data_IF_033286041690
#
_entry.id   IF_033286041690
#
_cell.length_a   1.000
_cell.length_b   1.000
_cell.length_c   1.000
_cell.angle_alpha   90.00
_cell.angle_beta   90.00
_cell.angle_gamma   90.00
#
_symmetry.space_group_name_H-M   'P 1'
#
loop_
_entity.id
_entity.type
_entity.pdbx_description
1 polymer ?
#
# COMPACT_ATOMS: atom_id res chain seq x y z
N UNK A 1 21.15 13.95 1.69
CA UNK A 1 19.57 14.62 1.47
C UNK A 1 19.03 14.68 -0.23
N UNK A 2 19.27 15.57 -1.22
CA UNK A 2 18.53 15.17 -2.28
C UNK A 2 18.66 13.75 -2.72
N UNK A 3 20.20 13.29 -2.60
CA UNK A 3 20.51 11.75 -3.56
C UNK A 3 19.96 10.86 -2.93
N UNK A 4 19.96 10.60 -1.36
CA UNK A 4 19.44 9.41 -0.22
C UNK A 4 18.49 9.39 -0.84
N UNK A 5 17.16 10.19 -1.12
CA UNK A 5 16.01 9.86 -0.61
C UNK A 5 15.39 9.39 -2.45
N UNK A 6 16.77 9.35 -3.24
CA UNK A 6 16.01 9.46 -4.82
C UNK A 6 15.74 7.91 -4.63
N UNK A 7 16.46 6.94 -4.89
CA UNK A 7 16.00 5.91 -4.40
C UNK A 7 14.72 5.05 -4.30
N UNK A 8 14.13 5.53 -3.22
CA UNK A 8 13.08 5.11 -2.22
C UNK A 8 11.98 5.95 -3.51
N UNK A 9 12.07 7.05 -3.90
CA UNK A 9 10.64 7.62 -4.70
C UNK A 9 10.97 7.20 -5.34
N UNK A 10 12.19 6.85 -6.56
CA UNK A 10 11.68 6.09 -8.11
C UNK A 10 11.15 4.85 -7.59
N UNK A 11 11.28 4.03 -6.76
CA UNK A 11 10.99 2.77 -6.26
C UNK A 11 9.39 2.79 -6.10
N UNK A 12 9.19 3.87 -4.87
CA UNK A 12 7.70 3.96 -4.76
C UNK A 12 6.59 4.61 -5.93
N UNK A 13 7.49 5.26 -6.98
CA UNK A 13 6.77 5.46 -8.13
C UNK A 13 6.52 4.30 -9.18
N UNK A 14 7.40 3.75 -9.23
CA UNK A 14 7.70 2.40 -9.83
C UNK A 14 6.60 1.02 -9.38
N UNK A 15 6.09 1.15 -8.01
CA UNK A 15 5.61 0.25 -6.99
C UNK A 15 4.11 0.56 -7.19
N UNK A 16 4.05 2.12 -7.04
CA UNK A 16 2.13 2.66 -6.79
C UNK A 16 1.68 2.19 -8.81
N UNK A 17 2.53 2.94 -9.85
CA UNK A 17 1.93 2.48 -11.18
C UNK A 17 2.00 1.45 -11.48
N UNK A 18 2.79 0.20 -10.67
CA UNK A 18 2.12 -1.11 -11.06
C UNK A 18 0.79 -1.29 -10.14
N UNK A 19 0.58 -1.06 -9.50
CA UNK A 19 -0.73 -0.82 -8.58
C UNK A 19 -1.82 -0.41 -10.16
N UNK A 20 -1.76 0.48 -9.99
CA UNK A 20 -2.12 1.49 -11.06
C UNK A 20 -2.57 0.96 -12.64
N UNK A 21 -1.38 -0.05 -13.02
CA UNK A 21 -1.49 -1.14 -13.88
C UNK A 21 -2.11 -1.67 -13.82
N UNK A 22 -2.45 -2.42 -12.97
CA UNK A 22 -3.19 -3.98 -12.32
C UNK A 22 -4.47 -3.54 -12.20
N UNK A 23 -5.07 -2.36 -11.70
CA UNK A 23 -6.24 -1.70 -11.80
C UNK A 23 -6.97 -1.39 -13.14
N UNK A 24 -5.97 -0.71 -13.52
CA UNK A 24 -6.28 -0.16 -15.52
C UNK A 24 -6.60 -1.48 -16.26
N UNK A 25 -5.89 -2.90 -16.11
CA UNK A 25 -5.61 -3.86 -16.15
C UNK A 25 -7.12 -4.96 -16.04
N UNK A 26 -7.28 -4.54 -15.41
CA UNK A 26 -8.40 -5.85 -14.44
C UNK A 26 -7.47 -6.81 -13.50
N UNK A 27 -6.35 -7.13 -13.33
CA UNK A 27 -4.84 -7.72 -12.66
C UNK A 27 -5.07 -7.95 -11.63
N UNK A 28 -5.45 -8.48 -10.38
CA UNK A 28 -5.37 -8.20 -9.22
C UNK A 28 -4.21 -8.66 -8.42
N UNK A 29 -3.10 -9.51 -9.16
CA UNK A 29 -2.01 -9.56 -9.39
C UNK A 29 -0.83 -8.15 -9.34
N UNK A 30 -1.00 -7.87 -10.55
CA UNK A 30 -0.72 -6.63 -10.26
C UNK A 30 -0.71 -5.26 -9.63
N UNK A 31 -2.24 -5.51 -9.06
CA UNK A 31 -2.57 -4.50 -7.63
C UNK A 31 -2.00 -4.88 -6.71
N UNK A 32 -1.79 -6.50 -6.20
CA UNK A 32 -1.67 -6.70 -4.75
C UNK A 32 0.21 -6.13 -4.23
N UNK A 33 0.79 -6.82 -5.93
CA UNK A 33 2.37 -6.94 -6.52
C UNK A 33 2.61 -5.17 -5.32
N UNK A 34 1.82 -4.20 -6.61
CA UNK A 34 2.31 -2.95 -5.93
C UNK A 34 2.46 -2.59 -4.30
N UNK A 35 1.56 -2.98 -3.93
CA UNK A 35 1.37 -2.95 -2.49
C UNK A 35 2.16 -3.30 -1.93
N UNK A 36 2.52 -4.88 -2.27
CA UNK A 36 3.44 -5.77 -1.69
C UNK A 36 4.98 -4.91 -1.78
N UNK A 37 4.92 -4.85 -2.72
CA UNK A 37 6.78 -4.23 -3.01
C UNK A 37 7.07 -2.51 -2.18
N UNK A 38 5.70 -1.81 -2.55
CA UNK A 38 5.64 -0.50 -1.66
C UNK A 38 5.82 -0.33 -0.41
N UNK A 39 4.74 -1.49 0.46
CA UNK A 39 5.04 -1.88 1.84
C UNK A 39 6.62 -2.23 2.44
N UNK A 40 6.66 -3.61 1.47
CA UNK A 40 8.19 -3.99 1.74
C UNK A 40 9.64 -3.02 1.62
N UNK A 41 9.21 -1.98 1.25
CA UNK A 41 10.38 -0.99 0.24
C UNK A 41 10.40 -0.22 1.47
N UNK A 42 8.99 0.49 1.88
CA UNK A 42 9.17 1.26 3.22
C UNK A 42 9.56 0.78 4.30
N UNK A 43 9.10 -0.63 4.72
CA UNK A 43 9.30 -1.06 6.10
C UNK A 43 11.11 -1.36 5.85
N UNK A 44 11.76 -1.94 4.85
CA UNK A 44 13.45 -2.12 4.63
C UNK A 44 14.26 -1.03 4.64
N UNK A 45 13.50 0.30 4.09
CA UNK A 45 14.82 1.58 4.04
C UNK A 45 14.39 2.07 5.76
N UNK A 46 13.36 2.18 6.41
CA UNK A 46 12.93 2.72 7.36
C UNK A 46 13.70 1.70 8.45
N UNK A 47 13.72 0.28 8.29
CA UNK A 47 14.19 -0.40 9.25
C UNK A 47 16.22 -0.44 9.01
N UNK A 48 16.83 -0.29 7.85
CA UNK A 48 18.25 0.29 7.27
C UNK A 48 18.65 1.77 8.04
N UNK A 49 17.78 2.38 8.10
CA UNK A 49 17.56 3.90 8.80
C UNK A 49 17.86 3.39 10.23
N UNK A 50 17.26 2.65 10.89
CA UNK A 50 17.33 2.86 12.12
C UNK A 50 18.49 1.76 12.68
N UNK A 51 19.14 1.02 12.00
CA UNK A 51 20.42 -0.09 12.03
C UNK A 51 21.47 1.26 11.59
N UNK A 52 21.46 1.70 10.93
CA UNK A 52 22.09 3.20 10.85
C UNK A 52 22.55 4.16 11.96
N UNK A 53 21.60 4.31 12.66
CA UNK A 53 21.39 5.26 14.07
C UNK A 53 20.72 6.38 13.93
N UNK A 54 19.93 6.54 12.35
CA UNK A 54 19.13 7.68 12.32
C UNK A 54 17.46 7.59 12.27
N UNK A 55 17.73 6.48 13.24
CA UNK A 55 15.99 5.84 13.91
C UNK A 55 15.23 6.94 14.78
N UNK A 56 13.79 7.13 14.68
CA UNK A 56 13.06 7.43 15.75
C UNK A 56 11.56 6.64 15.90
N UNK A 57 10.64 7.47 17.02
CA UNK A 57 9.03 6.82 16.68
C UNK A 57 8.68 6.98 15.17
N UNK A 58 8.42 7.94 14.36
CA UNK A 58 8.42 7.93 13.49
C UNK A 58 8.52 6.69 12.44
N UNK A 59 9.99 6.13 12.21
CA UNK A 59 10.64 5.34 11.41
C UNK A 59 10.09 3.49 12.40
N UNK A 60 9.87 3.71 13.84
CA UNK A 60 9.13 2.62 14.04
C UNK A 60 7.56 2.28 13.71
N UNK A 61 6.77 3.39 13.56
CA UNK A 61 5.64 3.45 13.55
C UNK A 61 5.89 3.04 12.16
N UNK A 62 6.43 3.76 11.22
CA UNK A 62 5.83 3.32 9.62
C UNK A 62 6.83 1.82 9.05
N UNK A 63 7.31 1.38 10.21
CA UNK A 63 8.13 0.00 9.74
C UNK A 63 7.16 -1.13 10.54
N UNK A 64 6.08 -0.83 11.25
CA UNK A 64 5.12 -1.57 11.56
C UNK A 64 3.79 -1.69 10.51
N UNK A 65 3.37 -0.10 10.30
CA UNK A 65 2.18 -0.28 9.43
C UNK A 65 2.80 -1.00 7.79
N UNK A 66 3.90 -0.80 7.48
CA UNK A 66 4.24 -1.12 6.15
C UNK A 66 4.82 -3.04 6.31
N UNK A 67 4.88 -2.82 7.68
CA UNK A 67 4.98 -4.61 7.55
C UNK A 67 3.57 -5.05 7.60
N UNK A 68 2.60 -5.03 8.15
CA UNK A 68 1.35 -5.30 7.85
C UNK A 68 0.92 -4.96 6.76
N UNK A 69 1.23 -4.06 5.68
CA UNK A 69 0.64 -3.95 4.33
C UNK A 69 1.69 -4.95 3.65
N UNK A 70 2.80 -5.39 3.54
CA UNK A 70 3.50 -6.41 3.25
C UNK A 70 2.76 -7.37 3.05
N UNK A 71 2.67 -8.09 4.79
CA UNK A 71 1.72 -8.97 4.95
C UNK A 71 0.54 -9.90 4.05
N UNK A 72 -0.32 -8.58 4.71
CA UNK A 72 -1.75 -8.46 4.20
C UNK A 72 -1.77 -8.57 2.09
N UNK A 73 -0.81 -7.65 1.58
CA UNK A 73 -0.45 -7.71 0.17
C UNK A 73 0.16 -8.83 -0.29
N UNK A 74 0.79 -9.50 0.45
CA UNK A 74 1.42 -10.82 -0.35
C UNK A 74 0.62 -10.99 -1.62
N UNK A 75 1.08 -11.07 -2.65
CA UNK A 75 0.84 -11.64 -4.11
C UNK A 75 0.02 -12.77 -4.94
N UNK A 76 -0.51 -13.46 -3.80
CA UNK A 76 -1.27 -14.45 -4.29
C UNK A 76 -2.69 -14.06 -4.44
N UNK A 77 -3.10 -14.50 -5.32
CA UNK A 77 -4.75 -13.50 -5.79
C UNK A 77 -5.12 -14.98 -6.82
N UNK A 78 -6.11 -15.07 -6.40
CA UNK A 78 -7.04 -16.20 -7.44
C UNK A 78 -7.60 -15.23 -8.64
N UNK A 79 -8.01 -16.51 -9.31
CA UNK A 79 -8.37 -15.66 -10.68
C UNK A 79 -10.16 -15.19 -10.63
N UNK A 80 -10.73 -15.78 -9.58
CA UNK A 80 -11.92 -15.13 -9.91
C UNK A 80 -12.17 -14.80 -7.74
N UNK A 81 -12.87 -14.17 -7.24
CA UNK A 81 -13.47 -13.54 -6.25
C UNK A 81 -15.14 -13.68 -5.88
N UNK A 82 -15.76 -14.34 -4.86
CA UNK A 82 -17.25 -14.14 -4.30
C UNK A 82 -17.69 -13.25 -3.83
N UNK A 83 -17.70 -12.04 -4.43
CA UNK A 83 -18.28 -11.34 -2.61
C UNK A 83 -19.61 -11.48 -2.44
N UNK A 84 -20.69 -12.61 -2.72
CA UNK A 84 -21.99 -12.69 -2.47
C UNK A 84 -21.65 -13.53 -0.98
N UNK A 85 -20.70 -14.48 -0.77
CA UNK A 85 -20.01 -15.13 0.29
C UNK A 85 -19.40 -13.96 1.69
N UNK A 86 -20.52 -14.24 2.65
CA UNK A 86 -20.68 -13.13 3.29
C UNK A 86 -19.17 -13.16 4.01
N UNK A 87 -18.55 -14.54 4.40
CA UNK A 87 -17.29 -14.55 4.74
C UNK A 87 -15.90 -13.97 4.26
N UNK A 88 -16.00 -14.17 2.56
CA UNK A 88 -15.12 -13.72 2.04
C UNK A 88 -15.57 -11.98 1.50
N UNK A 89 -16.32 -11.80 1.31
CA UNK A 89 -16.97 -10.49 1.50
C UNK A 89 -16.55 -9.43 2.56
N UNK A 90 -16.37 -9.97 4.09
CA UNK A 90 -16.22 -9.25 5.20
C UNK A 90 -14.20 -9.64 5.57
N UNK A 91 -13.50 -10.56 4.94
CA UNK A 91 -12.37 -10.75 4.91
C UNK A 91 -11.86 -9.55 3.91
N UNK A 92 -12.18 -9.66 2.81
CA UNK A 92 -12.04 -8.66 1.37
C UNK A 92 -12.33 -7.17 2.34
N UNK A 93 -13.49 -7.17 2.94
CA UNK A 93 -13.30 -5.36 3.54
C UNK A 93 -12.52 -4.96 4.91
N UNK A 94 -12.09 -6.16 5.92
CA UNK A 94 -11.36 -5.73 6.65
C UNK A 94 -9.70 -5.64 5.80
N UNK A 95 -9.71 -6.45 5.05
CA UNK A 95 -8.49 -6.33 4.38
C UNK A 95 -8.05 -4.72 3.34
N UNK A 96 -8.82 -4.82 2.78
CA UNK A 96 -8.79 -3.36 2.03
C UNK A 96 -9.09 -1.92 2.46
N UNK A 97 -10.21 -1.44 4.41
CA UNK A 97 -10.27 -1.18 5.07
C UNK A 97 -8.62 -0.76 5.71
N UNK A 98 -8.16 -2.47 6.20
CA UNK A 98 -6.85 -1.45 6.83
C UNK A 98 -5.73 -1.20 5.97
N UNK A 99 -5.58 -1.42 4.69
CA UNK A 99 -4.65 -1.20 3.81
C UNK A 99 -4.86 0.51 3.44
N UNK A 100 -6.39 0.90 3.09
CA UNK A 100 -6.66 2.28 3.16
C UNK A 100 -6.54 3.08 3.87
N UNK A 101 -6.33 2.63 5.53
CA UNK A 101 -6.18 3.45 6.31
C UNK A 101 -4.40 3.30 6.60
N UNK A 102 -4.17 2.35 6.30
CA UNK A 102 -2.63 2.79 6.38
C UNK A 102 -2.05 3.54 5.01
N UNK A 103 -2.42 3.90 4.14
CA UNK A 103 -2.12 4.80 3.53
C UNK A 103 -3.03 6.21 3.74
N UNK A 104 -3.99 6.40 3.78
CA UNK A 104 -4.37 7.32 4.37
C UNK A 104 -4.05 7.82 5.32
N UNK A 105 -3.14 7.24 6.59
CA UNK A 105 -2.26 7.51 8.09
C UNK A 105 -0.95 7.78 7.03
N UNK A 106 0.02 7.13 5.88
CA UNK A 106 0.67 7.81 5.78
C UNK A 106 1.18 8.90 5.06
N UNK A 107 -0.31 9.25 4.43
CA UNK A 107 -0.39 10.49 3.55
C UNK A 107 -0.65 11.54 4.85
N UNK A 108 -1.51 11.53 5.69
CA UNK A 108 -1.52 12.67 7.15
C UNK A 108 0.09 12.90 7.62
N UNK A 109 1.04 11.31 7.80
CA UNK A 109 2.56 11.79 8.33
C UNK A 109 3.38 12.48 7.00
N UNK A 110 3.40 12.10 6.36
CA UNK A 110 3.94 12.66 5.30
C UNK A 110 3.86 13.99 5.07
N UNK A 111 2.71 14.75 5.03
CA UNK A 111 1.93 16.14 5.29
C UNK A 111 2.57 16.91 6.93
N UNK A 112 2.20 15.70 7.96
CA UNK A 112 2.52 16.67 9.09
C UNK A 112 3.55 16.58 9.67
N UNK A 113 4.85 15.94 8.87
CA UNK A 113 5.90 15.57 9.21
C UNK A 113 7.23 16.82 7.96
N UNK A 114 8.08 17.40 8.56
CA UNK A 114 9.13 18.30 7.89
C UNK A 114 10.23 17.59 7.44
N UNK A 115 10.58 18.12 5.90
CA UNK A 115 11.67 17.01 5.56
C UNK A 115 11.47 15.81 4.73
N UNK A 116 10.28 15.26 4.57
CA UNK A 116 9.86 14.28 3.82
C UNK A 116 9.41 14.82 2.32
N UNK A 117 9.86 14.38 1.55
CA UNK A 117 9.38 14.72 -0.37
C UNK A 117 7.83 14.27 0.17
N UNK A 118 7.13 15.77 -0.66
CA UNK A 118 5.91 15.84 -0.71
C UNK A 118 4.97 15.16 -1.95
N UNK A 119 5.68 14.61 -2.80
CA UNK A 119 5.17 13.64 -3.54
C UNK A 119 5.12 11.97 -3.14
N UNK A 120 5.34 11.76 -1.73
CA UNK A 120 5.62 10.54 -1.28
C UNK A 120 3.48 10.84 -0.61
N UNK A 121 3.09 11.78 -0.02
CA UNK A 121 1.91 11.45 -0.02
C UNK A 121 1.12 11.64 -1.23
N UNK A 122 1.50 11.80 -2.33
CA UNK A 122 0.63 11.29 -3.86
C UNK A 122 0.46 10.35 -4.25
N UNK A 123 2.12 9.33 -3.75
CA UNK A 123 1.92 7.84 -3.79
C UNK A 123 0.84 7.05 -2.74
N UNK A 124 1.18 7.48 -1.95
CA UNK A 124 0.30 6.80 -0.80
C UNK A 124 -1.43 7.20 -1.05
N UNK A 125 -1.86 8.30 -1.45
CA UNK A 125 -3.07 8.99 -1.36
C UNK A 125 -3.83 8.19 -2.87
N UNK A 126 -2.69 7.87 -3.86
CA UNK A 126 -2.98 7.05 -5.13
C UNK A 126 -3.36 5.18 -4.87
N UNK A 127 -2.63 4.74 -3.71
CA UNK A 127 -3.08 3.95 -3.17
C UNK A 127 -3.59 3.89 -1.71
N UNK A 128 -4.35 4.58 -1.18
CA UNK A 128 -5.73 4.91 -0.20
C UNK A 128 -6.74 4.54 -1.36
N UNK A 129 -7.05 5.48 -2.44
CA UNK A 129 -8.16 5.42 -3.63
C UNK A 129 -8.34 4.14 -4.47
N UNK A 130 -7.04 3.82 -4.95
CA UNK A 130 -7.15 1.89 -5.20
C UNK A 130 -7.85 1.26 -4.37
N UNK A 131 -7.79 1.31 -2.88
CA UNK A 131 -8.26 0.67 -1.89
C UNK A 131 -9.78 1.06 -1.69
N UNK A 132 -10.04 2.09 -1.86
CA UNK A 132 -11.26 2.73 -2.01
C UNK A 132 -12.16 2.48 -2.80
N UNK A 133 -12.03 2.32 -4.18
CA UNK A 133 -12.21 1.55 -5.14
C UNK A 133 -12.46 -0.23 -5.35
N UNK A 134 -11.63 -0.70 -4.47
CA UNK A 134 -11.96 -2.34 -4.16
C UNK A 134 -12.97 -2.26 -2.87
N UNK A 135 -13.19 -1.23 -1.97
CA UNK A 135 -14.20 -1.23 -1.37
C UNK A 135 -15.69 -1.51 -1.68
N UNK A 136 -15.70 -0.25 -2.85
CA UNK A 136 -16.84 0.32 -3.82
C UNK A 136 -17.13 -1.04 -4.43
N UNK A 137 -15.94 -2.06 -5.38
CA UNK A 137 -16.35 -3.49 -5.89
C UNK A 137 -16.83 -4.20 -4.87
N UNK A 138 -16.56 -4.30 -3.90
CA UNK A 138 -16.49 -5.48 -2.82
C UNK A 138 -18.41 -5.19 -1.91
N UNK A 139 -18.54 -3.95 -1.97
CA UNK A 139 -19.42 -4.08 -1.63
C UNK A 139 -20.78 -4.03 -2.52
N UNK A 140 -20.65 -3.90 -3.86
CA UNK A 140 -21.71 -4.39 -4.84
C UNK A 140 -21.91 -5.66 -4.42
N UNK A 141 -20.91 -6.63 -4.59
CA UNK A 141 -21.34 -7.58 -4.46
C UNK A 141 -20.63 -9.13 -5.80
N UNK A 142 -21.39 -9.95 -5.92
CA UNK A 142 -21.26 -11.11 -7.10
C UNK A 142 -19.82 -11.48 -7.48
N UNK A 143 -19.78 -12.01 -8.27
CA UNK A 143 -18.27 -13.09 -8.65
C UNK A 143 -17.54 -11.41 -9.51
N UNK A 144 -16.22 -11.45 -9.02
CA UNK A 144 -15.38 -10.68 -9.88
C UNK A 144 -13.97 -11.38 -10.44
N UNK A 145 -13.64 -11.08 -11.62
CA UNK A 145 -12.51 -11.33 -11.94
C UNK A 145 -11.50 -10.57 -11.36
N UNK A 146 -10.17 -11.06 -11.02
CA UNK A 146 -9.22 -10.27 -10.19
C UNK A 146 -7.86 -10.05 -11.36
#
# INVERSE_FOLDING_TARGET
>A
MENEMLIPVVLAGIFTLLAVVGVATKKGLYVRMGYFLFGGMVMTFNLLGMLSGEGGALEIISIGMFACQTILMYPVVPDEVNFSDEAVKTLALRLSTTVLLINSTAVWLVLAAEGLPQILAVFHGILAVIMLMRIAMITKGGVTKT
#
